data_IF_525120412967
#
_entry.id   IF_525120412967
#
_cell.length_a   1.000
_cell.length_b   1.000
_cell.length_c   1.000
_cell.angle_alpha   90.00
_cell.angle_beta   90.00
_cell.angle_gamma   90.00
#
_symmetry.space_group_name_H-M   'P 1'
#
loop_
_entity.id
_entity.type
_entity.pdbx_description
1 polymer ?
#
# COMPACT_ATOMS: atom_id res chain seq x y z
N UNK A 1 -5.94 -12.49 -7.88
CA UNK A 1 -5.24 -11.59 -7.77
C UNK A 1 -3.69 -11.97 -6.33
N UNK A 2 -2.70 -12.17 -6.48
CA UNK A 2 -1.94 -12.46 -5.54
C UNK A 2 -1.37 -11.47 -4.95
N UNK A 3 -0.47 -11.88 -4.02
CA UNK A 3 0.28 -10.66 -3.37
C UNK A 3 1.37 -9.98 -3.67
N UNK A 4 1.50 -10.73 -4.68
CA UNK A 4 3.35 -9.67 -6.03
C UNK A 4 2.38 -9.23 -6.67
N UNK A 5 1.25 -9.35 -7.15
CA UNK A 5 0.45 -8.19 -7.74
C UNK A 5 0.01 -7.23 -7.81
N UNK A 6 -0.24 -7.03 -6.45
CA UNK A 6 -0.47 -6.20 -5.29
C UNK A 6 1.02 -5.67 -5.04
N UNK A 7 1.74 -5.75 -4.53
CA UNK A 7 2.89 -5.14 -4.47
C UNK A 7 3.76 -4.68 -5.48
N UNK A 8 3.63 -5.14 -6.54
CA UNK A 8 4.10 -4.51 -8.16
C UNK A 8 3.20 -3.23 -8.10
N UNK A 9 1.85 -3.54 -7.87
CA UNK A 9 1.39 -1.98 -8.20
C UNK A 9 1.35 -0.78 -6.69
N UNK A 10 1.46 -1.58 -5.88
CA UNK A 10 1.80 -0.78 -4.83
C UNK A 10 2.99 -0.01 -5.07
N UNK A 11 4.25 -0.61 -5.35
CA UNK A 11 5.74 0.11 -5.48
C UNK A 11 5.40 0.81 -6.76
N UNK A 12 4.18 1.12 -7.76
CA UNK A 12 4.29 1.64 -9.00
C UNK A 12 3.53 2.53 -8.38
N UNK A 13 2.55 2.87 -7.65
CA UNK A 13 2.15 3.79 -7.02
C UNK A 13 3.01 4.67 -6.00
N UNK A 14 4.05 4.17 -5.46
CA UNK A 14 4.48 4.49 -4.52
C UNK A 14 5.70 5.43 -5.22
N UNK A 15 6.43 4.75 -6.11
CA UNK A 15 7.07 5.93 -6.94
C UNK A 15 6.45 6.87 -7.52
N UNK A 16 4.85 6.64 -8.38
CA UNK A 16 4.37 8.34 -8.93
C UNK A 16 4.18 8.91 -7.87
N UNK A 17 4.00 8.71 -6.95
CA UNK A 17 3.65 9.82 -6.09
C UNK A 17 4.53 10.36 -5.08
N UNK A 18 5.34 9.41 -4.54
CA UNK A 18 6.54 9.73 -3.53
C UNK A 18 7.79 9.61 -4.48
N UNK A 19 7.85 9.55 -5.54
CA UNK A 19 9.16 9.24 -6.04
C UNK A 19 10.09 8.34 -5.08
N UNK A 20 9.31 6.99 -4.61
CA UNK A 20 10.51 6.74 -4.03
C UNK A 20 11.23 5.11 -5.00
N UNK A 21 12.41 4.97 -4.81
CA UNK A 21 13.13 4.11 -5.83
C UNK A 21 12.85 2.35 -5.26
N UNK A 22 11.21 2.18 -6.48
CA UNK A 22 11.33 0.53 -6.60
C UNK A 22 11.92 -0.14 -5.77
N UNK A 23 13.36 -0.52 -6.02
CA UNK A 23 14.20 -1.04 -6.02
C UNK A 23 14.76 -1.00 -4.15
N UNK A 24 14.07 -0.04 -3.60
CA UNK A 24 14.45 -0.12 -2.08
C UNK A 24 13.49 -0.40 -1.37
N UNK A 25 11.86 -0.73 -2.02
CA UNK A 25 11.01 -0.84 -1.30
C UNK A 25 10.66 -2.57 -1.37
N UNK A 26 10.42 -2.75 0.15
CA UNK A 26 10.49 -4.62 0.53
C UNK A 26 9.36 -4.20 1.28
N UNK A 27 8.91 -6.17 1.63
CA UNK A 27 7.39 -6.08 2.20
C UNK A 27 7.52 -5.71 3.60
N UNK A 28 9.10 -5.69 4.21
CA UNK A 28 9.45 -5.42 5.22
C UNK A 28 9.26 -3.74 5.76
N UNK A 29 9.55 -3.35 4.68
CA UNK A 29 9.72 -1.69 4.94
C UNK A 29 8.58 -1.08 4.94
N UNK A 30 8.60 0.02 5.95
CA UNK A 30 7.86 0.79 6.95
C UNK A 30 7.59 1.98 6.27
N UNK A 31 6.53 2.13 6.66
CA UNK A 31 5.51 3.53 5.76
C UNK A 31 6.54 5.23 6.36
N UNK A 32 7.07 4.66 7.85
CA UNK A 32 7.95 5.98 8.11
C UNK A 32 9.18 6.31 7.29
N UNK A 33 9.67 4.48 7.27
CA UNK A 33 11.30 4.70 6.49
C UNK A 33 11.05 5.32 5.11
N UNK A 34 9.83 5.37 4.54
CA UNK A 34 9.46 6.26 2.90
C UNK A 34 9.07 7.53 3.15
N UNK A 35 9.12 7.95 4.42
CA UNK A 35 8.87 9.44 4.38
C UNK A 35 7.02 9.57 4.53
N UNK A 36 6.49 8.74 4.87
CA UNK A 36 5.13 8.75 4.52
C UNK A 36 4.46 8.72 5.52
N UNK A 37 4.05 9.74 5.95
CA UNK A 37 2.87 10.30 7.10
C UNK A 37 1.51 9.73 7.01
N UNK A 38 1.04 9.44 8.16
CA UNK A 38 -0.62 9.03 8.43
C UNK A 38 -1.57 9.73 6.85
N UNK A 39 -1.11 11.14 7.42
CA UNK A 39 -2.51 11.41 6.00
C UNK A 39 -1.89 11.19 4.77
N UNK A 40 -0.51 10.95 4.60
CA UNK A 40 0.16 10.73 3.19
C UNK A 40 -0.24 9.01 2.74
N UNK A 41 -0.24 8.28 4.12
CA UNK A 41 -0.58 6.93 3.99
C UNK A 41 -2.79 6.85 3.73
N UNK A 42 -3.01 7.95 3.99
CA UNK A 42 -4.69 7.92 3.69
C UNK A 42 -4.87 8.38 2.25
N UNK A 43 -4.43 9.21 1.68
CA UNK A 43 -3.91 9.30 0.13
C UNK A 43 -3.86 8.18 -0.61
N UNK A 44 -2.72 7.24 0.12
CA UNK A 44 -2.45 6.41 -0.57
C UNK A 44 -3.62 5.08 -0.74
N UNK A 45 -3.93 4.79 0.38
CA UNK A 45 -5.03 4.23 0.55
C UNK A 45 -5.79 4.21 -0.63
N UNK A 46 -6.61 5.85 -0.64
CA UNK A 46 -7.51 6.44 -1.62
C UNK A 46 -6.84 6.01 -3.10
N UNK A 47 -5.92 6.06 -3.53
CA UNK A 47 -5.23 5.96 -4.84
C UNK A 47 -5.23 4.21 -4.79
N UNK A 48 -5.26 3.27 -3.90
CA UNK A 48 -5.42 1.80 -4.35
C UNK A 48 -6.50 1.60 -4.60
N UNK A 49 -7.36 2.17 -3.59
CA UNK A 49 -8.96 2.16 -3.95
C UNK A 49 -9.29 1.99 -5.15
N UNK A 50 -8.80 2.74 -6.27
CA UNK A 50 -9.11 3.65 -7.46
C UNK A 50 -8.45 2.87 -8.54
N UNK A 51 -7.35 2.86 -8.70
CA UNK A 51 -6.21 2.25 -9.14
C UNK A 51 -6.83 1.02 -9.42
N UNK A 52 -7.17 0.09 -7.95
CA UNK A 52 -7.35 -1.36 -8.60
C UNK A 52 -8.94 -1.80 -8.90
N UNK A 53 -9.67 -0.50 -8.68
CA UNK A 53 -11.38 -0.53 -8.78
C UNK A 53 -11.86 -1.42 -7.62
N UNK A 54 -11.82 -1.08 -6.24
CA UNK A 54 -12.06 -1.77 -5.27
C UNK A 54 -12.34 -0.51 -3.67
N UNK A 55 -13.08 -0.96 -2.89
CA UNK A 55 -13.31 -0.17 -1.60
C UNK A 55 -12.92 -0.83 -0.21
N UNK A 56 -12.07 -0.89 0.54
CA UNK A 56 -11.87 -1.18 1.72
C UNK A 56 -12.87 -0.93 2.61
N UNK A 57 -13.42 -2.12 3.64
CA UNK A 57 -14.71 -2.30 3.89
C UNK A 57 -14.10 -1.65 5.49
N UNK A 58 -13.01 -1.46 5.84
CA UNK A 58 -12.29 -1.34 7.19
C UNK A 58 -10.64 -1.18 7.07
N UNK A 59 -10.31 0.02 6.80
CA UNK A 59 -8.99 0.41 7.23
C UNK A 59 -8.24 0.15 8.36
N UNK A 60 -8.11 -1.20 8.58
CA UNK A 60 -7.46 -1.73 9.88
C UNK A 60 -6.11 -1.99 9.87
N UNK A 61 -5.23 -1.05 10.02
CA UNK A 61 -3.55 -0.69 10.01
C UNK A 61 -2.75 -0.33 11.37
N UNK A 62 -2.07 -0.84 11.19
CA UNK A 62 -0.86 -0.56 12.63
C UNK A 62 -0.57 1.02 12.30
N UNK A 63 -0.14 1.69 13.77
CA UNK A 63 0.61 2.96 13.53
C UNK A 63 1.53 3.11 12.85
N UNK A 64 2.38 2.32 12.03
CA UNK A 64 3.44 2.13 11.47
C UNK A 64 3.25 1.16 10.09
N UNK A 65 2.24 0.72 9.59
CA UNK A 65 1.98 -0.16 8.75
C UNK A 65 3.70 -1.00 8.15
N UNK A 66 3.92 -2.23 7.77
CA UNK A 66 5.00 -2.49 6.63
C UNK A 66 4.08 -2.45 5.33
N UNK A 67 4.59 -2.31 4.14
CA UNK A 67 4.56 -2.73 2.60
C UNK A 67 3.68 -4.34 2.64
N UNK A 68 4.10 -5.08 3.82
CA UNK A 68 3.24 -6.52 3.75
C UNK A 68 1.99 -5.80 4.81
N UNK A 69 1.81 -5.08 5.33
CA UNK A 69 0.55 -5.01 5.77
C UNK A 69 -0.50 -4.41 4.95
N UNK A 70 -0.05 -3.57 4.38
CA UNK A 70 -0.90 -2.92 3.47
C UNK A 70 -0.92 -3.65 1.96
N UNK A 71 -0.10 -4.50 1.89
CA UNK A 71 -0.58 -5.80 0.99
C UNK A 71 -1.37 -6.70 1.26
N UNK A 72 -1.22 -7.45 2.87
CA UNK A 72 -2.79 -8.12 3.18
C UNK A 72 -4.20 -7.65 3.36
N UNK A 73 -3.96 -6.08 3.52
CA UNK A 73 -5.51 -5.63 3.67
C UNK A 73 -6.06 -5.67 2.31
N UNK A 74 -5.26 -5.51 1.12
CA UNK A 74 -5.66 -5.44 0.26
C UNK A 74 -6.61 -6.80 -0.49
N UNK A 75 -5.66 -7.43 -0.16
CA UNK A 75 -6.29 -9.09 0.07
C UNK A 75 -7.13 -9.69 0.20
N UNK A 76 -7.51 -8.96 1.54
CA UNK A 76 -8.33 -9.19 2.69
C UNK A 76 -9.18 -9.03 2.13
N UNK A 77 -9.71 -7.46 1.86
CA UNK A 77 -10.58 -6.97 0.98
C UNK A 77 -11.02 -7.57 -0.28
N UNK A 78 -10.39 -7.82 -0.89
CA UNK A 78 -10.69 -8.66 -2.49
C UNK A 78 -10.94 -9.67 -2.08
N UNK A 79 -10.89 -10.67 -1.46
CA UNK A 79 -11.74 -12.51 -1.10
C UNK A 79 -13.19 -11.78 -1.73
N UNK A 80 -13.83 -12.77 -2.45
CA UNK A 80 -15.06 -12.81 -2.31
C UNK A 80 -15.67 -13.20 -1.17
#
# INVERSE_FOLDING_TARGET
MEKKDVMERLVALLHEKFGTDPKTVTLQTRQDELGIDSILLVDLMLDIEDRMDFSFQSMTLPPNPSIDDICELVLQNRTP
#
